data_IF_105853784583
#
_entry.id   IF_105853784583
#
_cell.length_a   1.000
_cell.length_b   1.000
_cell.length_c   1.000
_cell.angle_alpha   90.00
_cell.angle_beta   90.00
_cell.angle_gamma   90.00
#
_symmetry.space_group_name_H-M   'P 1'
#
loop_
_entity.id
_entity.type
_entity.pdbx_description
1 polymer ?
#
# COMPACT_ATOMS: atom_id res chain seq x y z
N UNK A 1 48.21 -11.88 58.49
CA UNK A 1 47.47 -12.95 57.40
C UNK A 1 46.28 -12.33 57.37
N UNK A 2 46.46 -11.08 56.24
CA UNK A 2 44.67 -10.85 55.79
C UNK A 2 44.49 -9.52 54.96
N UNK A 3 45.77 -9.00 54.75
CA UNK A 3 46.48 -7.86 53.63
C UNK A 3 46.11 -8.28 52.18
N UNK A 4 46.60 -9.28 51.84
CA UNK A 4 46.44 -10.13 50.71
C UNK A 4 45.04 -10.28 50.11
N UNK A 5 44.24 -11.17 51.10
CA UNK A 5 43.22 -11.25 50.59
C UNK A 5 41.87 -9.85 50.65
N UNK A 6 42.20 -8.88 51.51
CA UNK A 6 41.63 -7.87 51.16
C UNK A 6 42.17 -7.02 49.70
N UNK A 7 43.28 -7.07 49.28
CA UNK A 7 43.49 -6.84 47.97
C UNK A 7 43.16 -7.62 46.64
N UNK A 8 42.66 -8.79 46.84
CA UNK A 8 41.83 -9.49 45.55
C UNK A 8 41.01 -9.35 46.01
N UNK A 9 40.07 -8.86 46.92
CA UNK A 9 38.82 -9.19 46.80
C UNK A 9 38.40 -7.32 46.42
N UNK A 10 39.30 -6.51 46.35
CA UNK A 10 39.26 -4.96 46.22
C UNK A 10 39.07 -5.24 44.26
N UNK A 11 39.83 -5.81 44.04
CA UNK A 11 40.49 -5.95 42.47
C UNK A 11 39.03 -6.78 42.04
N UNK A 12 39.09 -7.89 42.77
CA UNK A 12 37.40 -8.26 42.14
C UNK A 12 36.38 -7.47 41.96
N UNK A 13 35.80 -6.78 43.06
CA UNK A 13 34.82 -5.23 42.70
C UNK A 13 34.95 -4.84 41.69
N UNK A 14 36.13 -3.91 41.58
CA UNK A 14 36.45 -3.10 40.65
C UNK A 14 36.17 -3.59 39.12
N UNK A 15 36.68 -4.85 38.98
CA UNK A 15 36.85 -5.38 37.43
C UNK A 15 35.10 -6.09 37.13
N UNK A 16 34.45 -6.34 38.70
CA UNK A 16 33.26 -6.83 37.49
C UNK A 16 32.38 -5.36 37.68
N UNK A 17 32.41 -4.18 38.49
CA UNK A 17 31.96 -2.79 38.29
C UNK A 17 32.15 -2.05 36.89
N UNK A 18 33.59 -2.44 36.27
CA UNK A 18 33.73 -2.01 35.32
C UNK A 18 33.49 -2.88 33.73
N UNK A 19 33.15 -3.63 34.02
CA UNK A 19 32.43 -5.01 33.24
C UNK A 19 31.07 -4.47 33.15
N UNK A 20 30.19 -4.03 34.68
CA UNK A 20 28.94 -4.11 34.17
C UNK A 20 28.62 -2.46 33.53
N UNK A 21 29.63 -1.86 33.77
CA UNK A 21 29.49 -0.19 33.24
C UNK A 21 29.56 -0.45 31.86
N UNK A 22 30.43 -1.28 31.36
CA UNK A 22 30.80 -1.47 29.74
C UNK A 22 29.82 -1.79 29.41
N UNK A 23 28.93 -2.92 30.04
CA UNK A 23 27.67 -3.43 29.14
C UNK A 23 26.59 -2.51 28.80
N UNK A 24 26.69 -1.79 29.99
CA UNK A 24 25.50 -0.01 29.79
C UNK A 24 25.65 0.41 28.86
N UNK A 25 26.77 0.53 28.59
CA UNK A 25 27.11 1.50 27.05
C UNK A 25 27.35 0.89 25.69
N UNK A 26 27.27 -0.51 25.94
CA UNK A 26 26.50 -1.33 24.60
C UNK A 26 25.58 -1.37 24.21
N UNK A 27 24.14 -0.98 25.08
CA UNK A 27 22.76 -1.03 24.24
C UNK A 27 22.33 0.12 24.07
N UNK A 28 23.45 1.22 24.09
CA UNK A 28 22.79 2.54 22.99
C UNK A 28 22.47 2.25 21.77
N UNK A 29 21.41 2.19 21.07
CA UNK A 29 20.70 2.78 20.02
C UNK A 29 21.11 2.56 18.78
N UNK A 30 20.82 1.08 18.82
CA UNK A 30 20.29 0.74 17.39
C UNK A 30 18.47 0.82 17.71
N UNK A 31 18.69 2.20 17.57
CA UNK A 31 17.14 2.59 17.46
C UNK A 31 17.45 2.72 15.76
N UNK A 32 17.74 1.73 14.87
CA UNK A 32 16.97 1.80 13.60
C UNK A 32 16.05 3.05 13.30
N UNK A 33 16.01 3.85 12.75
CA UNK A 33 14.96 4.98 12.22
C UNK A 33 14.22 3.90 11.75
N UNK A 34 13.15 3.25 12.40
CA UNK A 34 11.79 3.20 11.96
C UNK A 34 11.32 4.06 10.82
N UNK A 35 11.11 4.46 10.30
CA UNK A 35 10.54 5.55 9.52
C UNK A 35 8.87 5.08 9.87
N UNK A 36 8.26 5.70 10.68
CA UNK A 36 7.00 5.18 11.17
C UNK A 36 6.96 5.45 9.87
N UNK A 37 5.57 4.37 9.65
CA UNK A 37 5.21 4.06 8.47
C UNK A 37 4.03 5.31 8.65
N UNK A 38 3.84 5.84 7.64
CA UNK A 38 2.69 7.07 7.90
C UNK A 38 1.49 6.18 7.61
N UNK A 39 0.25 6.64 8.67
CA UNK A 39 -0.78 5.88 8.25
C UNK A 39 -1.34 6.75 7.40
N UNK A 40 -2.78 6.20 6.57
CA UNK A 40 -3.31 6.44 5.58
C UNK A 40 -4.48 8.07 5.78
N UNK A 41 -4.01 8.79 5.01
CA UNK A 41 -4.62 9.61 5.00
C UNK A 41 -6.36 10.04 4.53
N UNK A 42 -7.23 10.63 5.11
CA UNK A 42 -8.32 10.86 4.03
C UNK A 42 -8.26 11.56 2.90
N UNK A 43 -9.34 11.35 2.06
CA UNK A 43 -9.40 12.13 0.54
C UNK A 43 -9.98 13.54 1.21
N UNK A 44 -9.21 14.33 0.75
CA UNK A 44 -9.40 16.37 0.82
C UNK A 44 -10.19 16.68 -0.24
N UNK A 45 -11.20 17.40 -0.31
CA UNK A 45 -11.72 18.02 -0.83
C UNK A 45 -11.41 18.43 -2.28
N UNK A 46 -9.72 18.83 -2.36
CA UNK A 46 -9.20 19.72 -2.95
C UNK A 46 -8.10 18.60 -3.44
N UNK A 47 -8.17 17.01 -3.21
CA UNK A 47 -7.28 16.25 -3.63
C UNK A 47 -7.44 15.81 -5.19
N UNK A 48 -6.27 16.19 -5.47
CA UNK A 48 -6.26 15.57 -7.55
C UNK A 48 -5.84 14.48 -7.52
N UNK A 49 -5.82 13.51 -8.65
CA UNK A 49 -5.56 12.28 -9.23
C UNK A 49 -3.98 12.52 -9.83
N UNK A 50 -2.95 11.87 -9.48
CA UNK A 50 -1.85 12.48 -10.46
C UNK A 50 -1.48 12.44 -11.15
N UNK A 51 -2.25 11.19 -12.42
CA UNK A 51 -2.49 11.26 -13.65
C UNK A 51 -3.57 11.75 -14.59
N UNK A 52 -4.67 11.98 -13.91
CA UNK A 52 -5.53 12.88 -14.51
C UNK A 52 -5.70 13.58 -14.18
N UNK A 53 -5.20 14.89 -12.88
CA UNK A 53 -5.35 15.72 -12.64
C UNK A 53 -6.80 16.53 -11.84
N UNK A 54 -7.44 15.32 -11.70
CA UNK A 54 -8.91 15.97 -11.55
C UNK A 54 -9.16 15.71 -10.50
N UNK A 55 -10.37 16.44 -9.84
CA UNK A 55 -10.59 15.91 -8.28
C UNK A 55 -11.25 14.48 -8.01
N UNK A 56 -10.61 13.64 -6.87
CA UNK A 56 -10.76 12.97 -6.34
C UNK A 56 -12.04 12.04 -6.53
N UNK A 57 -13.04 13.60 -5.58
CA UNK A 57 -14.56 13.67 -5.31
C UNK A 57 -15.42 13.28 -6.80
N UNK A 58 -14.75 13.71 -8.41
CA UNK A 58 -14.90 13.64 -9.36
C UNK A 58 -15.18 12.42 -9.77
N UNK A 59 -14.55 11.29 -9.43
CA UNK A 59 -14.42 9.64 -10.01
C UNK A 59 -15.21 8.44 -8.73
N UNK A 60 -15.71 7.86 -9.46
CA UNK A 60 -16.59 6.84 -8.62
C UNK A 60 -15.68 5.32 -8.30
N UNK A 61 -15.45 4.55 -7.59
CA UNK A 61 -14.43 3.35 -7.65
C UNK A 61 -13.49 3.71 -6.31
N UNK A 62 -12.62 2.65 -5.82
CA UNK A 62 -11.72 2.62 -4.93
C UNK A 62 -10.27 3.80 -5.60
N UNK A 63 -9.85 4.32 -4.40
CA UNK A 63 -8.76 5.49 -4.61
C UNK A 63 -7.64 4.72 -3.81
N UNK A 64 -6.31 5.05 -4.79
CA UNK A 64 -4.91 5.02 -3.73
C UNK A 64 -4.21 6.21 -3.27
N UNK A 65 -3.38 5.97 -2.25
CA UNK A 65 -2.20 6.71 -1.89
C UNK A 65 -0.85 6.25 -2.02
N UNK A 66 -0.47 7.15 -2.17
CA UNK A 66 1.56 6.59 -2.20
C UNK A 66 2.37 7.56 -1.61
N UNK A 67 2.81 7.20 -0.65
CA UNK A 67 3.74 7.83 0.44
C UNK A 67 5.46 7.93 -0.65
N UNK A 68 5.63 8.90 -0.36
CA UNK A 68 7.48 8.31 -0.97
C UNK A 68 8.18 9.60 0.55
N UNK A 69 9.23 8.43 0.77
CA UNK A 69 10.61 9.26 1.52
C UNK A 69 10.71 10.89 1.17
N UNK A 70 10.72 11.06 0.14
CA UNK A 70 10.86 12.60 -0.14
C UNK A 70 10.12 13.76 -0.11
N UNK A 71 8.98 13.73 -0.04
CA UNK A 71 7.81 13.80 0.37
C UNK A 71 6.88 14.11 1.74
N UNK A 72 5.92 14.95 2.42
CA UNK A 72 5.02 14.91 3.44
C UNK A 72 4.18 14.38 3.14
N UNK A 73 3.10 14.42 1.74
CA UNK A 73 1.66 14.49 1.66
C UNK A 73 1.95 13.25 0.24
N UNK A 74 0.40 12.85 0.79
CA UNK A 74 0.66 11.60 -0.69
C UNK A 74 0.32 11.48 -1.80
N UNK A 75 0.92 10.84 -2.77
CA UNK A 75 0.39 10.89 -4.00
C UNK A 75 -1.28 10.28 -4.38
N UNK A 76 -2.02 10.92 -5.00
CA UNK A 76 -3.43 10.30 -5.21
C UNK A 76 -3.47 9.81 -6.19
N UNK A 77 -4.42 9.14 -6.57
CA UNK A 77 -5.33 8.35 -7.52
C UNK A 77 -6.48 7.98 -7.89
N UNK A 78 -6.78 8.31 -8.66
CA UNK A 78 -8.36 7.79 -8.89
C UNK A 78 -9.09 6.69 -9.39
N UNK A 79 -7.99 5.88 -9.30
CA UNK A 79 -7.71 4.66 -9.50
C UNK A 79 -6.92 3.77 -9.18
N UNK A 80 -7.28 2.73 -8.61
CA UNK A 80 -6.06 1.47 -7.79
C UNK A 80 -5.34 0.71 -9.06
N UNK A 81 -5.96 0.63 -10.29
CA UNK A 81 -5.05 0.16 -11.08
C UNK A 81 -3.87 1.38 -11.59
N UNK A 82 -4.01 2.60 -11.45
CA UNK A 82 -3.09 3.44 -11.63
C UNK A 82 -1.97 3.97 -10.70
N UNK A 83 -2.76 3.50 -9.60
CA UNK A 83 -1.57 3.00 -8.49
C UNK A 83 -0.72 2.18 -8.46
N UNK A 84 -1.06 0.81 -9.14
CA UNK A 84 -0.53 -0.26 -9.11
C UNK A 84 0.41 0.20 -10.20
N UNK A 85 -0.06 0.41 -11.63
CA UNK A 85 1.16 1.49 -12.58
C UNK A 85 1.94 2.26 -12.29
N UNK A 86 1.40 3.28 -11.49
CA UNK A 86 2.64 3.79 -10.70
C UNK A 86 4.03 3.03 -10.02
N UNK A 87 3.44 2.16 -9.39
CA UNK A 87 4.32 1.25 -8.19
C UNK A 87 5.81 0.22 -9.35
N UNK A 88 4.88 0.35 -10.80
CA UNK A 88 5.99 -0.57 -11.97
C UNK A 88 6.25 0.43 -12.90
N UNK A 89 6.21 1.17 -13.44
CA UNK A 89 6.24 2.32 -14.14
C UNK A 89 7.94 2.85 -14.01
N UNK A 90 9.09 2.10 -14.81
CA UNK A 90 10.02 2.53 -14.24
C UNK A 90 10.33 4.24 -14.48
N UNK A 91 9.94 5.02 -15.03
CA UNK A 91 10.20 6.54 -14.41
C UNK A 91 10.10 7.12 -13.14
N UNK A 92 8.95 6.30 -12.84
CA UNK A 92 8.33 7.33 -11.48
C UNK A 92 9.07 7.03 -10.44
N UNK A 93 9.18 7.38 -8.84
CA UNK A 93 10.17 7.41 -8.29
C UNK A 93 10.17 6.05 -7.61
N UNK A 94 10.96 5.73 -6.56
CA UNK A 94 11.43 4.10 -5.76
C UNK A 94 11.28 4.72 -4.72
N UNK A 95 11.67 5.61 -4.06
CA UNK A 95 11.61 6.25 -2.41
C UNK A 95 9.69 5.80 -1.80
N UNK A 96 9.26 4.77 -1.65
CA UNK A 96 8.05 4.27 -1.73
C UNK A 96 8.21 3.94 -0.47
N UNK A 97 7.59 4.20 0.20
CA UNK A 97 7.30 3.92 2.20
C UNK A 97 6.16 3.40 2.59
N UNK A 98 5.08 3.84 2.15
CA UNK A 98 3.60 3.29 2.10
C UNK A 98 2.93 3.31 0.97
N UNK A 99 2.21 2.95 0.89
CA UNK A 99 0.83 2.00 -0.25
C UNK A 99 -0.45 1.85 0.32
N UNK A 100 -1.54 2.92 0.38
CA UNK A 100 -2.71 2.20 0.76
C UNK A 100 -3.85 2.27 -0.40
N UNK A 101 -4.89 1.60 -0.65
CA UNK A 101 -6.21 1.66 -1.15
C UNK A 101 -7.07 1.34 -0.29
N UNK A 102 -8.34 1.96 -1.23
CA UNK A 102 -9.59 1.57 -0.20
C UNK A 102 -9.97 0.16 -0.05
N UNK A 103 -10.32 -0.35 0.95
CA UNK A 103 -10.91 -1.35 1.16
C UNK A 103 -12.31 -1.56 0.57
N UNK A 104 -12.50 -2.05 -0.58
CA UNK A 104 -14.24 -2.53 -1.08
C UNK A 104 -14.69 -3.32 0.26
N UNK A 105 -14.52 -4.35 0.81
CA UNK A 105 -15.23 -5.37 1.68
C UNK A 105 -15.49 -4.50 2.87
N UNK A 106 -14.91 -3.32 2.97
CA UNK A 106 -15.56 -2.26 4.22
C UNK A 106 -16.14 -0.93 4.01
N UNK A 107 -16.50 -1.44 2.42
CA UNK A 107 -17.08 0.11 2.44
C UNK A 107 -18.23 0.02 1.53
N UNK A 108 -19.52 0.22 1.96
CA UNK A 108 -21.06 0.32 1.48
C UNK A 108 -21.43 0.97 -0.10
N UNK A 109 -20.63 1.41 -0.54
CA UNK A 109 -20.38 2.30 -2.14
C UNK A 109 -19.93 2.34 -2.91
N UNK A 110 -20.03 2.00 -3.97
CA UNK A 110 -19.31 1.33 -4.95
C UNK A 110 -18.44 2.92 -5.25
N UNK A 111 -19.63 4.07 -5.27
CA UNK A 111 -19.83 5.30 -6.01
C UNK A 111 -18.41 6.35 -4.85
N UNK A 112 -18.73 6.02 -3.54
CA UNK A 112 -17.77 7.19 -2.78
C UNK A 112 -17.63 6.11 -1.35
N UNK A 113 -16.42 5.34 -1.69
CA UNK A 113 -15.43 4.58 -0.79
C UNK A 113 -15.91 5.21 0.69
N UNK A 114 -15.94 4.67 2.10
CA UNK A 114 -16.05 4.88 3.23
C UNK A 114 -14.62 5.10 3.97
N UNK A 115 -15.21 6.42 4.50
CA UNK A 115 -14.20 6.82 5.06
C UNK A 115 -13.29 5.73 6.34
N UNK A 116 -12.01 5.86 6.38
CA UNK A 116 -11.25 4.87 7.52
C UNK A 116 -11.24 3.46 6.41
N UNK A 117 -11.92 3.39 5.18
CA UNK A 117 -11.56 1.88 4.79
C UNK A 117 -10.40 2.15 3.81
N UNK A 118 -9.43 1.87 4.91
CA UNK A 118 -8.01 1.69 3.99
C UNK A 118 -7.21 0.43 4.21
N UNK A 119 -6.32 -0.12 3.59
CA UNK A 119 -5.69 -1.05 3.61
C UNK A 119 -4.37 -0.74 2.39
N UNK A 120 -3.32 -1.47 3.12
CA UNK A 120 -2.15 -1.85 2.96
C UNK A 120 -2.22 -2.48 1.07
N UNK A 121 -2.01 -1.63 0.31
CA UNK A 121 -1.43 -2.31 -0.84
C UNK A 121 -1.14 -3.81 -1.19
N UNK A 122 0.13 -4.13 -0.09
CA UNK A 122 0.79 -5.18 -0.03
C UNK A 122 0.15 -6.11 0.75
N UNK A 123 -0.85 -6.06 1.44
CA UNK A 123 -1.11 -6.74 2.36
C UNK A 123 -3.08 -7.33 1.76
N UNK A 124 -2.96 -6.60 0.31
CA UNK A 124 -4.66 -6.50 0.22
C UNK A 124 -4.95 -7.78 -0.61
N UNK A 125 -5.92 -8.01 -1.15
CA UNK A 125 -6.68 -8.98 -2.03
C UNK A 125 -7.15 -8.01 -3.27
N UNK A 126 -6.83 -8.31 -4.81
CA UNK A 126 -7.33 -7.71 -5.93
C UNK A 126 -8.42 -8.75 -6.37
N UNK A 127 -9.36 -8.20 -6.96
CA UNK A 127 -10.26 -9.08 -8.20
C UNK A 127 -9.86 -7.78 -9.15
N UNK A 128 -9.22 -8.40 -9.96
CA UNK A 128 -9.08 -7.74 -11.39
C UNK A 128 -9.51 -8.76 -12.73
N UNK A 129 -9.96 -8.06 -13.73
CA UNK A 129 -10.60 -8.91 -14.84
C UNK A 129 -12.20 -8.79 -15.04
N UNK A 130 -12.64 -8.28 -13.85
CA UNK A 130 -14.25 -8.00 -13.30
C UNK A 130 -14.70 -6.63 -14.14
N UNK A 131 -16.32 -6.95 -14.28
CA UNK A 131 -17.14 -6.37 -15.07
C UNK A 131 -16.83 -5.00 -14.56
N UNK A 132 -16.63 -4.03 -13.67
CA UNK A 132 -16.21 -3.11 -13.10
C UNK A 132 -15.50 -2.25 -13.79
N UNK A 133 -15.61 -1.10 -13.71
CA UNK A 133 -14.71 0.40 -14.45
C UNK A 133 -14.38 0.76 -13.32
N UNK A 134 -13.26 1.46 -13.22
CA UNK A 134 -12.66 2.81 -12.33
C UNK A 134 -13.38 3.95 -12.87
N UNK A 135 -12.56 5.13 -12.06
CA UNK A 135 -13.01 6.33 -11.81
C UNK A 135 -12.50 6.87 -13.17
N UNK A 136 -11.32 6.26 -13.98
CA UNK A 136 -11.54 6.23 -15.50
C UNK A 136 -12.43 5.85 -16.65
N UNK A 137 -13.30 5.40 -16.02
CA UNK A 137 -13.19 4.09 -17.27
C UNK A 137 -12.87 3.03 -17.54
N UNK A 138 -11.69 2.79 -17.01
CA UNK A 138 -10.84 1.62 -17.78
C UNK A 138 -11.17 0.50 -16.43
N UNK A 139 -10.82 -1.13 -16.91
CA UNK A 139 -10.58 -1.96 -15.83
C UNK A 139 -10.14 -1.78 -14.71
N UNK A 140 -10.64 -2.27 -13.13
CA UNK A 140 -10.09 -1.56 -12.25
C UNK A 140 -9.86 -3.27 -11.38
N UNK A 141 -9.00 -2.38 -10.81
CA UNK A 141 -8.18 -3.69 -9.69
C UNK A 141 -8.83 -3.40 -8.19
N UNK A 142 -9.81 -4.16 -7.84
CA UNK A 142 -10.87 -3.67 -6.86
C UNK A 142 -10.41 -4.69 -5.56
N UNK A 143 -9.64 -3.88 -4.66
CA UNK A 143 -8.80 -4.51 -3.37
C UNK A 143 -9.86 -4.73 -2.30
N UNK A 144 -9.45 -5.59 -1.57
CA UNK A 144 -9.85 -5.98 -0.02
C UNK A 144 -8.90 -6.41 0.83
N UNK A 145 -9.45 -6.55 2.38
CA UNK A 145 -8.60 -6.36 3.13
C UNK A 145 -8.39 -8.28 3.01
N UNK A 146 -10.02 -8.55 3.56
CA UNK A 146 -10.25 -10.22 3.47
C UNK A 146 -10.21 -10.82 1.69
N UNK A 147 -9.80 -11.88 2.26
CA UNK A 147 -10.29 -13.04 0.86
C UNK A 147 -11.49 -13.47 0.71
N UNK A 148 -12.09 -13.83 1.91
CA UNK A 148 -13.67 -13.97 1.25
C UNK A 148 -14.21 -12.59 1.06
N UNK A 149 -14.43 -11.61 1.05
CA UNK A 149 -14.97 -10.59 0.49
C UNK A 149 -14.07 -10.52 -1.19
N UNK A 150 -13.25 -10.25 -1.16
CA UNK A 150 -12.87 -10.90 -2.57
C UNK A 150 -13.49 -11.60 -3.54
N UNK A 151 -13.58 -12.94 -2.89
CA UNK A 151 -14.32 -13.94 -3.32
C UNK A 151 -15.77 -13.69 -3.88
N UNK A 152 -16.31 -13.36 -2.54
CA UNK A 152 -17.95 -13.27 -3.01
C UNK A 152 -18.16 -11.94 -4.39
N UNK A 153 -17.18 -10.84 -3.71
CA UNK A 153 -17.45 -9.99 -5.16
C UNK A 153 -16.69 -11.02 -6.47
N UNK A 154 -15.63 -11.31 -6.16
CA UNK A 154 -15.42 -12.23 -7.74
C UNK A 154 -16.44 -12.97 -8.45
N UNK A 155 -17.20 -13.49 -7.41
CA UNK A 155 -18.61 -14.83 -7.82
C UNK A 155 -19.44 -13.77 -8.68
N UNK A 156 -19.91 -12.33 -7.85
CA UNK A 156 -21.15 -11.76 -7.99
C UNK A 156 -20.60 -10.93 -9.26
N UNK A 157 -19.35 -10.23 -9.44
CA UNK A 157 -19.05 -9.63 -10.57
C UNK A 157 -17.75 -10.44 -12.14
N UNK A 158 -17.37 -11.76 -12.02
CA UNK A 158 -16.68 -12.23 -12.80
C UNK A 158 -14.92 -11.32 -12.21
N UNK A 159 -14.38 -11.82 -12.63
CA UNK A 159 -12.73 -11.64 -12.44
C UNK A 159 -11.69 -12.92 -11.98
N UNK A 160 -11.05 -12.59 -11.13
CA UNK A 160 -10.06 -13.64 -10.52
C UNK A 160 -9.16 -12.71 -9.18
N UNK A 161 -9.39 -13.55 -8.10
CA UNK A 161 -8.49 -13.32 -7.29
C UNK A 161 -7.35 -13.23 -6.94
N UNK A 162 -5.95 -12.20 -7.02
CA UNK A 162 -4.63 -12.07 -6.67
C UNK A 162 -3.83 -11.48 -5.64
N UNK A 163 -3.09 -11.59 -5.44
CA UNK A 163 -2.52 -10.37 -4.85
C UNK A 163 -1.43 -9.22 -5.69
N UNK A 164 -0.97 -8.21 -5.12
CA UNK A 164 -0.46 -7.29 -5.30
C UNK A 164 0.63 -7.36 -6.74
N UNK A 165 1.70 -8.68 -6.08
CA UNK A 165 2.43 -9.54 -7.51
C UNK A 165 2.12 -9.99 -8.36
N UNK A 166 1.01 -10.68 -8.21
CA UNK A 166 0.42 -11.53 -9.30
C UNK A 166 -0.20 -10.65 -9.88
N UNK A 167 -0.40 -9.14 -10.09
CA UNK A 167 -1.28 -8.51 -11.47
C UNK A 167 -0.32 -8.31 -12.60
N UNK A 168 -1.05 -8.99 -13.89
CA UNK A 168 0.04 -8.65 -14.79
C UNK A 168 0.16 -7.24 -15.37
N UNK A 169 1.66 -7.00 -15.92
CA UNK A 169 1.19 -5.80 -16.25
C UNK A 169 1.31 -4.98 -17.84
N UNK A 170 0.45 -6.23 -18.45
CA UNK A 170 -0.27 -6.13 -19.55
C UNK A 170 -1.52 -5.36 -18.94
N UNK A 171 -2.17 -5.83 -17.70
CA UNK A 171 -3.47 -5.48 -17.08
C UNK A 171 -3.57 -4.03 -17.03
N UNK A 172 -1.84 -3.71 -16.48
CA UNK A 172 -1.74 -2.13 -16.02
C UNK A 172 -1.63 -1.31 -17.09
N UNK A 173 -0.84 -1.82 -18.26
CA UNK A 173 -0.11 -0.44 -19.06
C UNK A 173 -0.72 -1.14 -20.61
N UNK A 174 -1.94 -2.22 -20.73
CA UNK A 174 -2.15 -2.48 -22.11
C UNK A 174 -3.45 -1.82 -22.08
N UNK A 175 -3.83 -1.56 -23.15
CA UNK A 175 -4.80 -1.01 -24.56
C UNK A 175 -5.55 -1.56 -23.51
N UNK A 176 -7.22 -1.02 -23.25
CA UNK A 176 -8.04 -1.54 -23.25
C UNK A 176 -8.33 -2.49 -24.79
N UNK A 177 -8.57 -4.07 -24.56
CA UNK A 177 -8.87 -4.74 -25.85
C UNK A 177 -10.37 -4.37 -26.38
N UNK A 178 -9.83 -3.44 -27.12
CA UNK A 178 -11.25 -3.29 -28.20
C UNK A 178 -11.88 -5.00 -28.14
N UNK A 179 -12.98 -5.14 -28.23
CA UNK A 179 -14.19 -6.45 -28.07
C UNK A 179 -13.56 -6.99 -29.51
N UNK A 180 -12.77 -8.17 -30.28
CA UNK A 180 -12.93 -8.28 -31.51
C UNK A 180 -13.88 -9.12 -31.85
N UNK A 181 -15.30 -8.61 -32.02
CA UNK A 181 -16.32 -9.39 -31.62
C UNK A 181 -17.80 -8.56 -31.92
N UNK A 182 -17.82 -7.47 -32.44
CA UNK A 182 -19.02 -6.80 -32.43
C UNK A 182 -19.57 -6.87 -34.48
N UNK A 183 -20.14 -7.73 -34.63
CA UNK A 183 -20.71 -7.75 -35.82
C UNK A 183 -21.05 -6.05 -36.39
N UNK A 184 -20.46 -6.07 -37.59
CA UNK A 184 -21.30 -4.90 -38.14
C UNK A 184 -22.67 -5.11 -37.92
N UNK A 185 -23.40 -3.71 -38.25
CA UNK A 185 -24.59 -3.22 -38.04
C UNK A 185 -24.55 -3.93 -40.17
N UNK A 186 -25.55 -5.03 -40.34
CA UNK A 186 -26.06 -5.02 -41.88
C UNK A 186 -27.44 -3.92 -41.56
N UNK A 187 -26.29 -3.31 -43.35
CA UNK A 187 -26.98 -1.87 -43.90
C UNK A 187 -28.14 -3.01 -44.81
N UNK A 188 -29.47 -2.33 -44.60
CA UNK A 188 -30.73 -2.44 -44.76
C UNK A 188 -30.80 -1.27 -45.93
#
# INVERSE_FOLDING_TARGET
MNASRAFRVAISVVTAVVVLAAAAVAGCDRRSVEHSRPSPSEVLAEATGYYCGMRLAEHEGPKGQVYLASRSDPIWFSSVRDTIAFLRAPEEPRDIVAVYVNDMGRSASWQQPDRGAWVDARQAWFVIGSEVRGGMGVPEAVPFSEPAAAEVFRVSRGGRVVRLGEIPDDYLFGMPEQRAGAPAPEKH
#
